data_IF_695191948388
#
_entry.id   IF_695191948388
#
_cell.length_a   1.000
_cell.length_b   1.000
_cell.length_c   1.000
_cell.angle_alpha   90.00
_cell.angle_beta   90.00
_cell.angle_gamma   90.00
#
_symmetry.space_group_name_H-M   'P 1'
#
loop_
_entity.id
_entity.type
_entity.pdbx_description
1 polymer ?
#
# COMPACT_ATOMS: atom_id res chain seq x y z
N UNK A 1 24.12 11.04 -14.65
CA UNK A 1 24.43 9.89 -15.22
C UNK A 1 25.41 9.22 -14.22
N UNK A 2 26.27 10.27 -14.31
CA UNK A 2 27.88 9.96 -13.21
C UNK A 2 27.41 9.18 -12.00
N UNK A 3 26.11 10.22 -11.19
CA UNK A 3 26.21 9.88 -10.03
C UNK A 3 25.54 8.55 -9.64
N UNK A 4 24.82 8.16 -10.73
CA UNK A 4 24.19 6.95 -10.87
C UNK A 4 25.37 5.60 -10.40
N UNK A 5 26.31 6.00 -12.11
CA UNK A 5 27.44 5.49 -12.08
C UNK A 5 28.02 5.41 -10.42
N UNK A 6 28.47 6.10 -10.03
CA UNK A 6 29.19 6.26 -9.17
C UNK A 6 28.51 5.63 -7.63
N UNK A 7 27.13 5.49 -7.75
CA UNK A 7 26.69 4.78 -6.41
C UNK A 7 26.88 3.23 -6.64
N UNK A 8 26.16 3.08 -8.09
CA UNK A 8 26.72 1.35 -8.43
C UNK A 8 28.39 0.86 -7.96
N UNK A 9 29.05 1.51 -8.68
CA UNK A 9 30.80 1.29 -8.26
C UNK A 9 30.82 1.24 -6.54
N UNK A 10 30.07 2.16 -5.61
CA UNK A 10 30.31 2.20 -4.25
C UNK A 10 29.88 0.96 -3.80
N UNK A 11 28.69 0.22 -4.88
CA UNK A 11 28.29 -1.06 -3.99
C UNK A 11 29.15 -2.19 -4.47
N UNK A 12 29.44 -1.90 -5.43
CA UNK A 12 30.66 -3.45 -5.96
C UNK A 12 31.64 -3.05 -5.12
N UNK A 13 32.19 -1.69 -4.64
CA UNK A 13 33.52 -1.67 -3.86
C UNK A 13 33.01 -2.14 -2.20
N UNK A 14 31.99 -2.04 -1.47
CA UNK A 14 31.26 -2.20 -0.98
C UNK A 14 31.28 -4.00 -0.63
N UNK A 15 30.91 -4.41 -1.85
CA UNK A 15 30.95 -5.92 -1.15
C UNK A 15 32.07 -6.62 -2.24
N UNK A 16 32.95 -5.99 -2.40
CA UNK A 16 34.34 -6.59 -3.41
C UNK A 16 35.06 -7.40 -1.80
N UNK A 17 36.53 -8.44 -2.16
CA UNK A 17 37.09 -8.82 -1.47
C UNK A 17 37.51 -8.13 -0.23
N UNK A 18 38.32 -6.83 -0.58
CA UNK A 18 38.08 -6.04 0.45
C UNK A 18 37.58 -5.22 0.90
N UNK A 19 36.15 -5.18 0.89
CA UNK A 19 34.62 -4.45 1.31
C UNK A 19 34.15 -4.55 2.30
N UNK A 20 33.38 -3.93 2.61
CA UNK A 20 32.61 -4.38 4.60
C UNK A 20 32.26 -5.45 4.59
N UNK A 21 32.71 -6.37 5.47
CA UNK A 21 32.47 -7.39 6.32
C UNK A 21 30.60 -7.87 6.41
N UNK A 22 30.23 -6.91 6.65
CA UNK A 22 28.83 -6.25 7.03
C UNK A 22 28.05 -6.48 5.74
N UNK A 23 28.37 -5.92 5.03
CA UNK A 23 27.82 -5.81 3.23
C UNK A 23 27.55 -6.80 2.29
N UNK A 24 28.92 -7.34 2.15
CA UNK A 24 29.08 -8.98 2.16
C UNK A 24 28.39 -10.25 3.07
N UNK A 25 27.86 -9.81 4.25
CA UNK A 25 27.15 -10.75 4.78
C UNK A 25 25.70 -11.02 4.21
N UNK A 26 25.26 -9.76 3.72
CA UNK A 26 23.54 -9.54 3.20
C UNK A 26 23.58 -10.72 2.23
N UNK A 27 22.25 -10.70 2.23
CA UNK A 27 21.86 -11.60 1.55
C UNK A 27 20.51 -11.31 0.97
N UNK A 28 19.49 -11.70 -0.41
CA UNK A 28 18.35 -10.78 -0.80
C UNK A 28 17.30 -11.12 0.29
N UNK A 29 17.22 -12.19 0.77
CA UNK A 29 16.20 -12.77 2.01
C UNK A 29 16.04 -11.59 2.90
N UNK A 30 17.11 -11.10 3.24
CA UNK A 30 17.15 -9.86 4.45
C UNK A 30 16.60 -8.27 4.38
N UNK A 31 16.66 -8.29 2.91
CA UNK A 31 16.07 -7.06 2.52
C UNK A 31 14.67 -6.66 2.49
N UNK A 32 14.11 -8.27 2.45
CA UNK A 32 12.52 -7.79 3.01
C UNK A 32 12.10 -6.31 3.97
N UNK A 33 12.68 -6.89 5.33
CA UNK A 33 12.48 -5.88 6.28
C UNK A 33 13.17 -4.03 6.20
N UNK A 34 14.23 -4.38 5.44
CA UNK A 34 14.38 -3.01 5.24
C UNK A 34 14.12 -2.28 4.28
N UNK A 35 13.48 -2.64 3.31
CA UNK A 35 12.63 -2.62 1.54
C UNK A 35 11.35 -2.12 2.51
N UNK A 36 10.47 -2.85 3.85
CA UNK A 36 9.35 -2.31 4.50
C UNK A 36 9.66 -1.36 5.17
N UNK A 37 10.94 -1.40 5.98
CA UNK A 37 10.93 -0.12 6.57
C UNK A 37 10.76 1.17 5.79
N UNK A 38 11.72 1.22 4.81
CA UNK A 38 12.53 1.95 3.53
C UNK A 38 11.07 2.88 3.34
N UNK A 39 9.53 1.66 3.05
CA UNK A 39 8.50 2.30 2.45
C UNK A 39 7.66 3.46 3.16
N UNK A 40 7.69 2.99 4.50
CA UNK A 40 7.04 2.88 5.72
C UNK A 40 7.74 4.37 5.55
N UNK A 41 9.08 4.60 6.02
CA UNK A 41 9.84 6.04 6.39
C UNK A 41 8.89 7.14 5.21
N UNK A 42 9.41 6.67 3.84
CA UNK A 42 8.59 7.32 2.69
C UNK A 42 7.44 7.79 2.74
N UNK A 43 6.33 6.73 3.00
CA UNK A 43 4.82 6.96 3.51
C UNK A 43 4.63 7.84 4.27
N UNK A 44 5.48 7.88 5.69
CA UNK A 44 5.31 8.85 6.66
C UNK A 44 5.44 10.24 6.12
N UNK A 45 7.15 10.09 5.39
CA UNK A 45 7.52 11.28 4.90
C UNK A 45 6.54 12.27 3.49
N UNK A 46 5.70 11.68 3.04
CA UNK A 46 4.89 11.93 2.19
C UNK A 46 3.43 12.67 3.05
N UNK A 47 2.85 11.71 4.01
CA UNK A 47 1.78 12.11 4.62
C UNK A 47 2.38 13.32 5.49
N UNK A 48 3.66 13.58 6.44
CA UNK A 48 3.77 14.56 6.51
C UNK A 48 4.73 15.88 5.58
N UNK A 49 4.02 15.87 4.64
CA UNK A 49 4.80 16.94 3.61
C UNK A 49 6.33 17.46 3.54
N UNK A 50 7.15 16.40 4.45
CA UNK A 50 8.71 16.45 4.98
C UNK A 50 9.13 16.15 3.67
N UNK A 51 9.37 17.21 2.88
CA UNK A 51 9.95 17.25 1.48
C UNK A 51 11.51 16.52 1.90
N UNK A 52 12.20 16.85 2.90
CA UNK A 52 13.78 16.89 3.06
C UNK A 52 13.80 15.49 3.30
N UNK A 53 12.83 14.39 4.41
CA UNK A 53 12.81 12.92 4.44
C UNK A 53 12.69 12.25 3.50
N UNK A 54 11.86 12.85 2.70
CA UNK A 54 10.98 12.07 1.50
C UNK A 54 12.38 12.15 0.76
N UNK A 55 13.50 12.79 0.36
CA UNK A 55 14.10 12.75 -0.67
C UNK A 55 15.41 11.95 0.06
N UNK A 56 15.40 11.95 1.20
CA UNK A 56 16.58 10.92 2.05
C UNK A 56 16.04 9.27 1.77
N UNK A 57 15.04 9.07 2.09
CA UNK A 57 14.04 7.52 1.95
C UNK A 57 14.09 7.26 0.56
N UNK A 58 13.78 8.08 -0.38
CA UNK A 58 13.92 7.93 -1.54
C UNK A 58 15.34 7.12 -2.16
N UNK A 59 16.90 8.17 -1.41
CA UNK A 59 17.81 7.48 -1.60
C UNK A 59 17.61 6.12 -1.25
N UNK A 60 17.81 6.02 0.23
CA UNK A 60 17.48 4.48 0.63
C UNK A 60 16.72 3.72 -0.30
N UNK A 61 15.71 3.48 -0.85
CA UNK A 61 15.03 2.53 -1.50
C UNK A 61 15.88 2.60 -2.73
N UNK A 62 16.21 3.26 -3.08
CA UNK A 62 17.33 3.30 -4.15
C UNK A 62 18.66 2.19 -4.53
N UNK A 63 19.17 2.87 -2.90
CA UNK A 63 20.66 2.42 -2.55
C UNK A 63 20.03 0.87 -2.47
N UNK A 64 18.82 0.60 -1.75
CA UNK A 64 18.28 -1.25 -1.63
C UNK A 64 18.26 -1.70 -3.24
N UNK A 65 17.54 -0.87 -3.59
CA UNK A 65 16.95 -1.65 -5.18
C UNK A 65 19.08 -2.17 -5.67
N UNK A 66 19.58 -1.14 -5.68
CA UNK A 66 21.19 -1.53 -6.33
C UNK A 66 21.92 -2.64 -5.30
N UNK A 67 21.84 -2.83 -3.66
CA UNK A 67 22.33 -3.41 -3.24
C UNK A 67 21.79 -5.01 -3.45
N UNK A 68 20.36 -5.14 -4.29
CA UNK A 68 20.25 -6.24 -4.19
C UNK A 68 20.38 -6.81 -5.55
N UNK A 69 20.53 -5.65 -6.80
CA UNK A 69 20.51 -6.03 -8.03
C UNK A 69 22.37 -6.41 -7.76
N UNK A 70 23.51 -5.96 -7.29
CA UNK A 70 24.56 -6.60 -6.86
C UNK A 70 24.81 -7.90 -6.35
N UNK A 71 23.86 -8.24 -5.39
CA UNK A 71 23.91 -9.27 -4.62
C UNK A 71 23.74 -10.85 -6.46
N UNK A 72 22.59 -10.31 -6.56
CA UNK A 72 22.32 -11.24 -7.70
C UNK A 72 23.31 -10.83 -9.22
N UNK A 73 24.33 -9.93 -9.69
CA UNK A 73 24.96 -9.92 -10.32
C UNK A 73 26.19 -11.13 -9.95
N UNK A 74 26.30 -10.83 -8.24
CA UNK A 74 27.56 -11.84 -8.03
C UNK A 74 26.75 -13.39 -7.73
N UNK A 75 25.62 -13.63 -7.91
CA UNK A 75 25.29 -14.93 -8.34
C UNK A 75 25.17 -15.38 -9.87
N UNK A 76 25.30 -14.69 -11.02
CA UNK A 76 25.05 -14.38 -11.85
C UNK A 76 23.60 -14.32 -12.47
N UNK A 77 22.64 -14.02 -12.14
CA UNK A 77 21.24 -14.01 -12.07
C UNK A 77 20.87 -12.99 -13.23
N UNK A 78 21.13 -11.80 -12.29
CA UNK A 78 20.61 -10.36 -13.20
C UNK A 78 21.90 -9.17 -12.55
N UNK A 79 21.68 -8.37 -13.27
CA UNK A 79 22.30 -6.69 -12.66
C UNK A 79 21.52 -5.56 -12.51
N UNK A 80 22.19 -4.17 -12.35
CA UNK A 80 21.31 -3.25 -12.10
C UNK A 80 20.66 -2.66 -13.49
N UNK A 81 21.44 -2.96 -14.82
CA UNK A 81 21.26 -2.71 -16.13
C UNK A 81 19.73 -3.73 -16.49
N UNK A 82 20.08 -4.65 -16.19
CA UNK A 82 18.61 -5.54 -16.53
C UNK A 82 18.01 -4.87 -16.22
N UNK A 83 17.19 -4.60 -14.77
CA UNK A 83 16.66 -4.12 -14.08
C UNK A 83 15.69 -2.73 -14.92
N UNK A 84 16.78 -1.93 -15.16
CA UNK A 84 16.64 -0.91 -15.49
C UNK A 84 15.72 -0.64 -17.04
N UNK A 85 16.57 -1.44 -17.68
CA UNK A 85 16.18 -2.12 -18.96
C UNK A 85 14.69 -3.22 -19.29
N UNK A 86 14.50 -3.38 -18.08
CA UNK A 86 13.21 -4.22 -17.75
C UNK A 86 11.57 -2.94 -17.52
N UNK A 87 12.05 -2.49 -16.57
CA UNK A 87 11.38 -1.30 -16.44
C UNK A 87 10.96 -0.38 -17.54
N UNK A 88 12.30 0.25 -18.36
CA UNK A 88 12.06 1.12 -19.61
C UNK A 88 11.50 0.74 -20.38
N UNK A 89 11.69 -0.75 -21.10
CA UNK A 89 11.09 -1.33 -21.90
C UNK A 89 9.36 -1.69 -21.49
N UNK A 90 9.55 -1.74 -20.60
CA UNK A 90 7.88 -2.35 -20.78
C UNK A 90 7.00 -0.68 -20.02
N UNK A 91 7.88 0.26 -19.93
CA UNK A 91 7.05 1.38 -19.56
C UNK A 91 7.06 1.91 -20.75
N UNK A 92 8.16 2.35 -21.88
CA UNK A 92 7.71 2.45 -23.50
C UNK A 92 6.64 1.97 -23.89
N UNK A 93 6.66 0.67 -24.21
CA UNK A 93 5.57 -0.10 -24.56
C UNK A 93 4.38 0.09 -23.73
N UNK A 94 4.28 0.38 -23.25
CA UNK A 94 3.03 1.02 -22.67
C UNK A 94 2.14 2.32 -22.53
N UNK A 95 3.54 3.20 -23.38
CA UNK A 95 3.11 4.39 -23.91
C UNK A 95 3.14 4.77 -25.06
N UNK A 96 2.56 4.05 -25.86
CA UNK A 96 2.46 4.32 -27.09
C UNK A 96 1.69 5.78 -27.65
N UNK A 97 0.64 6.38 -27.04
CA UNK A 97 0.31 7.51 -27.24
C UNK A 97 1.69 8.74 -27.01
N UNK A 98 2.73 8.77 -26.09
CA UNK A 98 3.60 9.21 -25.94
C UNK A 98 4.99 8.63 -26.89
N UNK A 99 4.88 7.95 -27.05
CA UNK A 99 6.44 7.26 -27.75
C UNK A 99 6.35 6.98 -29.33
N UNK A 100 4.81 6.85 -29.55
CA UNK A 100 4.35 5.82 -30.80
C UNK A 100 3.36 6.89 -31.51
N UNK A 101 2.59 6.24 -32.92
CA UNK A 101 1.98 7.33 -33.26
C UNK A 101 0.75 6.78 -33.52
N UNK A 102 -0.35 6.78 -32.41
CA UNK A 102 -1.61 6.19 -32.23
C UNK A 102 -2.35 7.89 -31.25
N UNK A 103 -3.18 7.91 -32.07
CA UNK A 103 -4.12 9.27 -31.45
C UNK A 103 -5.09 7.74 -31.41
N UNK A 104 -5.50 7.05 -30.48
CA UNK A 104 -6.58 6.57 -29.65
C UNK A 104 -6.85 7.44 -28.42
N UNK A 105 -8.09 7.38 -28.51
CA UNK A 105 -8.87 8.04 -27.66
C UNK A 105 -9.22 6.92 -26.32
N UNK A 106 -9.15 6.03 -25.95
CA UNK A 106 -9.35 4.87 -25.30
C UNK A 106 -8.78 5.28 -23.48
N UNK A 107 -9.41 5.05 -22.73
CA UNK A 107 -8.68 5.62 -21.73
C UNK A 107 -7.66 4.48 -21.51
N UNK A 108 -6.65 5.30 -20.96
CA UNK A 108 -5.05 4.79 -20.99
C UNK A 108 -5.15 3.61 -19.97
N UNK A 109 -6.25 3.21 -19.10
CA UNK A 109 -6.20 2.28 -18.42
C UNK A 109 -6.82 1.07 -18.57
N UNK A 110 -7.91 1.11 -19.58
CA UNK A 110 -7.96 -0.31 -19.90
C UNK A 110 -6.84 -0.43 -21.32
N UNK A 111 -6.21 0.38 -22.00
CA UNK A 111 -4.97 0.04 -22.85
C UNK A 111 -4.04 -0.87 -21.99
N UNK A 112 -3.49 -0.45 -21.27
CA UNK A 112 -2.62 -1.13 -20.01
C UNK A 112 -2.97 -2.68 -19.80
N UNK A 113 -4.71 -2.26 -19.52
CA UNK A 113 -4.80 -4.15 -19.45
C UNK A 113 -4.71 -5.00 -20.56
N UNK A 114 -5.43 -4.65 -21.76
CA UNK A 114 -5.19 -5.00 -22.92
C UNK A 114 -3.70 -5.44 -23.47
N UNK A 115 -2.83 -4.49 -22.96
CA UNK A 115 -1.41 -4.41 -23.48
C UNK A 115 -0.42 -6.15 -22.34
N UNK A 116 -1.30 -5.84 -21.06
CA UNK A 116 -1.31 -7.01 -19.93
C UNK A 116 -1.24 -8.16 -20.85
N UNK A 117 -2.59 -8.49 -21.61
CA UNK A 117 -3.56 -9.33 -21.76
C UNK A 117 -2.35 -10.05 -22.91
N UNK A 118 -2.19 -9.11 -23.89
CA UNK A 118 -1.66 -9.73 -25.13
C UNK A 118 0.00 -9.99 -24.75
N UNK A 119 1.03 -8.96 -23.87
CA UNK A 119 1.87 -10.08 -23.02
C UNK A 119 2.23 -11.34 -22.05
N UNK A 120 0.70 -12.15 -22.59
CA UNK A 120 0.86 -13.56 -21.55
C UNK A 120 0.10 -14.00 -22.13
N UNK A 121 0.58 -15.53 -22.02
CA UNK A 121 -0.01 -16.60 -22.38
C UNK A 121 -1.37 -17.02 -20.98
N UNK A 122 -1.32 -16.99 -19.85
CA UNK A 122 -1.69 -17.50 -18.82
C UNK A 122 -2.13 -15.90 -18.41
N UNK A 123 -2.74 -15.09 -18.78
CA UNK A 123 -3.62 -13.76 -18.00
C UNK A 123 -4.28 -14.36 -17.14
N UNK A 124 -4.46 -13.54 -15.73
CA UNK A 124 -5.32 -13.47 -14.87
C UNK A 124 -5.31 -12.19 -14.49
N UNK A 125 -6.47 -11.62 -14.37
CA UNK A 125 -6.48 -10.28 -13.65
C UNK A 125 -6.04 -10.11 -12.52
N UNK A 126 -6.54 -11.04 -11.44
CA UNK A 126 -5.58 -11.39 -10.42
C UNK A 126 -4.45 -12.14 -9.70
N UNK A 127 -3.77 -12.53 -11.29
CA UNK A 127 -2.39 -13.11 -10.54
C UNK A 127 -1.33 -11.99 -10.29
N UNK A 128 -0.50 -12.50 -9.54
CA UNK A 128 0.62 -11.45 -8.47
C UNK A 128 0.03 -10.54 -7.77
N UNK A 129 -1.19 -10.82 -7.04
CA UNK A 129 -1.67 -9.75 -5.63
C UNK A 129 -0.81 -10.60 -5.22
N UNK A 130 0.07 -9.94 -3.85
CA UNK A 130 1.13 -10.46 -3.11
C UNK A 130 0.47 -10.68 -2.20
N UNK A 131 0.47 -12.14 -1.46
CA UNK A 131 -0.13 -12.42 0.14
C UNK A 131 0.10 -11.64 1.07
N UNK A 132 1.07 -10.98 1.12
CA UNK A 132 1.84 -10.64 2.17
C UNK A 132 0.97 -8.98 2.71
N UNK A 133 0.21 -8.41 1.60
CA UNK A 133 -0.28 -7.08 1.58
C UNK A 133 -1.15 -7.31 2.55
N UNK A 134 -1.42 -6.07 3.73
CA UNK A 134 -2.48 -5.89 4.70
C UNK A 134 -3.96 -6.33 3.40
N UNK A 135 -4.83 -6.68 4.43
CA UNK A 135 -6.26 -7.35 3.96
C UNK A 135 -7.25 -6.30 3.51
N UNK A 136 -6.82 -4.79 4.09
CA UNK A 136 -7.88 -3.97 3.05
C UNK A 136 -7.22 -3.35 2.01
N UNK A 137 -5.83 -3.39 2.07
CA UNK A 137 -5.28 -2.86 0.71
C UNK A 137 -5.17 -3.92 0.00
N UNK A 138 -5.27 -5.25 0.12
CA UNK A 138 -5.14 -6.60 -0.88
C UNK A 138 -6.68 -6.29 -1.19
N UNK A 139 -7.59 -6.41 -0.62
CA UNK A 139 -9.09 -6.57 -1.22
C UNK A 139 -9.22 -5.23 -2.01
N UNK A 140 -8.62 -4.08 -2.23
CA UNK A 140 -9.11 -2.82 -2.46
C UNK A 140 -8.63 -3.06 -4.13
N UNK A 141 -7.12 -4.01 -4.17
CA UNK A 141 -6.56 -4.44 -5.41
C UNK A 141 -7.16 -5.36 -6.38
N UNK A 142 -7.59 -6.10 -5.44
CA UNK A 142 -8.55 -7.35 -6.19
C UNK A 142 -9.67 -7.05 -6.71
N UNK A 143 -10.29 -5.86 -6.04
CA UNK A 143 -12.17 -5.33 -6.14
C UNK A 143 -11.27 -4.42 -7.95
N UNK A 144 -10.39 -3.61 -7.70
CA UNK A 144 -10.09 -2.65 -8.51
C UNK A 144 -9.77 -3.33 -9.59
N UNK A 145 -8.65 -4.44 -10.23
CA UNK A 145 -8.49 -5.33 -10.78
C UNK A 145 -9.78 -5.97 -11.32
N UNK A 146 -10.73 -6.38 -10.63
CA UNK A 146 -11.88 -7.28 -11.06
C UNK A 146 -12.66 -6.35 -11.57
N UNK A 147 -12.79 -5.05 -11.54
CA UNK A 147 -13.60 -3.82 -12.00
C UNK A 147 -13.26 -3.30 -13.32
N UNK A 148 -11.64 -3.72 -13.87
CA UNK A 148 -11.43 -3.64 -14.54
C UNK A 148 -11.20 -4.21 -15.96
N UNK A 149 -11.89 -5.39 -15.95
CA UNK A 149 -12.60 -6.66 -16.88
C UNK A 149 -14.25 -6.59 -16.28
N UNK A 150 -14.22 -5.72 -16.50
CA UNK A 150 -15.88 -5.54 -16.05
C UNK A 150 -17.10 -6.22 -14.98
N UNK A 151 -16.42 -6.81 -14.09
CA UNK A 151 -16.83 -7.26 -12.63
C UNK A 151 -16.81 -6.51 -11.73
N UNK A 152 -17.69 -5.28 -11.97
CA UNK A 152 -18.06 -4.76 -10.90
C UNK A 152 -19.64 -4.29 -10.61
N UNK A 153 -20.37 -3.34 -9.83
CA UNK A 153 -21.25 -2.90 -9.43
C UNK A 153 -21.33 -1.65 -10.41
N UNK A 154 -22.37 -1.32 -10.89
CA UNK A 154 -23.02 -0.31 -11.79
C UNK A 154 -23.28 1.21 -11.08
N UNK A 155 -23.40 0.69 -9.97
CA UNK A 155 -23.18 2.50 -9.49
C UNK A 155 -23.07 2.06 -7.71
N UNK A 156 -22.89 3.37 -7.32
CA UNK A 156 -22.46 3.45 -5.93
C UNK A 156 -23.53 3.11 -4.67
N UNK A 157 -24.87 3.24 -4.76
CA UNK A 157 -26.12 2.64 -4.13
C UNK A 157 -25.98 1.68 -4.58
N UNK A 158 -25.90 0.65 -5.64
CA UNK A 158 -25.47 -1.04 -5.52
C UNK A 158 -24.71 -1.54 -4.53
N UNK A 159 -23.78 -0.83 -3.91
CA UNK A 159 -23.10 -1.72 -2.91
C UNK A 159 -23.50 -0.91 -1.81
N UNK A 160 -24.42 0.02 -1.40
CA UNK A 160 -24.72 0.79 -0.31
C UNK A 160 -25.85 -0.69 0.59
N UNK A 161 -26.51 -0.93 -0.90
CA UNK A 161 -27.89 -2.01 -0.79
C UNK A 161 -27.15 -2.84 -0.45
N UNK A 162 -25.78 -3.65 -0.79
CA UNK A 162 -25.17 -5.28 -0.96
C UNK A 162 -24.65 -5.03 0.82
N UNK A 163 -24.50 -3.21 1.67
CA UNK A 163 -23.64 -3.18 2.39
C UNK A 163 -25.23 -3.29 3.65
N UNK A 164 -25.83 -3.21 3.80
CA UNK A 164 -27.44 -3.59 4.34
C UNK A 164 -27.67 -4.80 4.34
N UNK A 165 -27.56 -5.51 3.36
CA UNK A 165 -28.06 -6.90 3.05
C UNK A 165 -26.91 -7.48 3.89
N UNK A 166 -25.25 -7.47 4.06
CA UNK A 166 -24.56 -8.06 5.06
C UNK A 166 -24.72 -7.80 6.15
N UNK A 167 -25.01 -6.32 6.54
CA UNK A 167 -25.42 -6.42 8.10
C UNK A 167 -26.43 -6.71 8.19
N UNK A 168 -27.61 -7.30 7.70
CA UNK A 168 -28.73 -8.37 8.24
C UNK A 168 -28.45 -9.59 8.42
N UNK A 169 -27.33 -10.04 7.04
CA UNK A 169 -26.37 -11.31 7.36
C UNK A 169 -26.04 -11.31 8.40
N UNK A 170 -25.13 -10.33 8.84
CA UNK A 170 -24.21 -10.78 10.27
C UNK A 170 -25.44 -10.54 11.30
N UNK A 171 -26.38 -9.96 11.33
CA UNK A 171 -27.27 -9.89 12.33
C UNK A 171 -27.84 -11.36 12.46
N UNK A 172 -28.15 -12.06 11.78
CA UNK A 172 -28.67 -13.59 11.52
C UNK A 172 -27.74 -15.06 12.01
N UNK A 173 -26.56 -14.25 11.57
CA UNK A 173 -25.61 -15.25 11.75
C UNK A 173 -25.52 -14.64 13.54
N UNK A 174 -25.13 -13.56 14.19
CA UNK A 174 -25.24 -13.48 15.90
C UNK A 174 -26.48 -14.44 16.23
N UNK A 175 -27.82 -14.03 15.85
CA UNK A 175 -28.91 -14.51 16.59
C UNK A 175 -28.64 -16.53 16.38
N UNK A 176 -27.86 -17.17 15.53
CA UNK A 176 -27.31 -18.14 15.63
C UNK A 176 -26.33 -18.74 15.96
N UNK A 177 -25.59 -17.86 16.82
CA UNK A 177 -24.38 -18.13 17.79
C UNK A 177 -23.56 -18.86 17.04
N UNK A 178 -23.64 -19.26 15.89
CA UNK A 178 -22.30 -19.73 14.84
C UNK A 178 -21.56 -18.89 14.80
N UNK A 179 -20.34 -19.48 15.59
CA UNK A 179 -19.07 -18.64 15.46
C UNK A 179 -18.27 -18.12 13.58
N UNK A 180 -18.13 -19.15 13.54
CA UNK A 180 -17.89 -19.45 11.79
C UNK A 180 -18.78 -18.32 11.04
N UNK A 181 -19.86 -18.56 10.95
CA UNK A 181 -21.30 -17.88 9.94
C UNK A 181 -20.72 -16.39 10.29
N UNK A 182 -20.27 -15.48 12.01
CA UNK A 182 -20.14 -14.48 12.13
C UNK A 182 -18.75 -13.92 11.93
N UNK A 183 -17.99 -14.60 11.23
CA UNK A 183 -16.63 -14.24 10.97
C UNK A 183 -16.58 -14.04 9.65
N UNK A 184 -17.43 -14.79 8.46
CA UNK A 184 -17.72 -14.61 7.59
C UNK A 184 -18.62 -13.47 6.84
N UNK A 185 -19.48 -12.92 7.88
CA UNK A 185 -19.98 -12.29 7.59
C UNK A 185 -19.55 -10.94 7.69
N UNK A 186 -18.83 -10.96 9.17
CA UNK A 186 -17.87 -9.54 9.16
C UNK A 186 -17.03 -9.40 7.97
N UNK A 187 -16.42 -10.22 7.82
CA UNK A 187 -15.01 -10.28 6.49
C UNK A 187 -15.95 -9.90 5.39
N UNK A 188 -17.64 -9.98 4.48
CA UNK A 188 -18.33 -9.54 3.99
C UNK A 188 -18.17 -8.11 3.79
N UNK A 189 -18.66 -8.00 4.89
CA UNK A 189 -18.77 -6.58 5.30
C UNK A 189 -17.85 -5.73 5.01
N UNK A 190 -16.65 -5.90 6.06
CA UNK A 190 -15.52 -5.49 5.83
C UNK A 190 -15.47 -5.33 4.34
N UNK A 191 -15.46 -6.05 3.00
CA UNK A 191 -15.01 -6.29 1.89
C UNK A 191 -16.11 -5.09 1.05
N UNK A 192 -17.51 -5.33 1.48
CA UNK A 192 -18.31 -4.75 1.05
C UNK A 192 -17.60 -2.64 1.52
N UNK A 193 -17.42 -2.29 2.67
CA UNK A 193 -16.70 -1.32 2.55
C UNK A 193 -15.62 -1.17 1.83
N UNK A 194 -14.87 -1.86 1.67
CA UNK A 194 -13.40 -1.56 0.70
C UNK A 194 -14.00 -1.15 -0.51
N UNK A 195 -15.13 -2.04 -1.30
CA UNK A 195 -15.64 -0.95 -2.22
C UNK A 195 -16.55 0.12 -2.22
N UNK A 196 -16.80 0.73 -0.83
CA UNK A 196 -17.45 1.85 -1.01
C UNK A 196 -16.04 2.56 -1.24
N UNK A 197 -15.13 2.57 -0.35
CA UNK A 197 -13.87 3.37 -0.40
C UNK A 197 -12.88 3.33 -1.85
N UNK A 198 -13.35 2.20 -2.58
CA UNK A 198 -12.88 1.93 -4.10
C UNK A 198 -13.61 2.99 -5.07
N UNK A 199 -14.91 3.22 -4.54
CA UNK A 199 -15.93 4.09 -5.81
C UNK A 199 -15.46 5.75 -5.34
N UNK A 200 -15.16 6.40 -4.27
CA UNK A 200 -14.45 7.35 -4.13
C UNK A 200 -12.88 7.48 -4.07
N UNK A 201 -12.26 6.68 -4.71
CA UNK A 201 -10.44 6.52 -4.99
C UNK A 201 -9.91 6.61 -4.07
N UNK A 202 -10.31 6.45 -2.87
CA UNK A 202 -10.06 6.22 -1.81
C UNK A 202 -9.31 4.84 -1.12
N UNK A 203 -7.81 4.98 -0.37
CA UNK A 203 -6.85 3.44 -0.30
C UNK A 203 -7.62 3.40 1.20
N UNK A 204 -8.47 2.34 1.36
CA UNK A 204 -9.27 1.68 2.45
C UNK A 204 -7.89 1.43 3.89
N UNK A 205 -6.95 0.83 3.59
CA UNK A 205 -6.02 0.69 4.63
C UNK A 205 -5.12 2.25 5.44
N UNK A 206 -5.06 3.29 3.74
CA UNK A 206 -4.76 4.54 4.43
C UNK A 206 -5.57 5.56 5.45
N UNK A 207 -7.19 5.17 4.47
CA UNK A 207 -8.22 5.77 5.56
C UNK A 207 -8.22 5.59 7.07
N UNK A 208 -8.25 3.86 6.91
CA UNK A 208 -8.38 3.35 8.64
C UNK A 208 -7.14 3.66 9.40
N UNK A 209 -5.87 3.78 8.81
CA UNK A 209 -4.74 4.04 9.65
C UNK A 209 -4.74 5.81 9.99
N UNK A 210 -5.11 6.72 9.16
CA UNK A 210 -5.44 7.43 9.50
C UNK A 210 -6.97 8.02 10.73
N UNK A 211 -7.57 7.29 10.60
CA UNK A 211 -9.01 7.08 11.26
C UNK A 211 -7.86 6.81 12.83
N UNK A 212 -7.09 5.84 12.55
CA UNK A 212 -6.76 4.70 14.25
C UNK A 212 -5.84 6.45 14.94
N UNK A 213 -4.56 7.04 14.03
CA UNK A 213 -3.85 7.55 14.28
C UNK A 213 -4.62 9.23 15.04
N UNK A 214 -5.61 9.19 14.63
CA UNK A 214 -6.90 10.49 14.93
C UNK A 214 -7.60 9.63 16.29
N UNK A 215 -7.98 7.99 16.71
CA UNK A 215 -8.14 8.06 18.06
C UNK A 215 -6.96 8.22 18.83
N UNK A 216 -5.57 7.19 18.28
CA UNK A 216 -4.84 7.46 19.38
C UNK A 216 -4.28 8.87 20.22
N UNK A 217 -4.15 10.01 19.11
CA UNK A 217 -4.14 11.41 19.76
C UNK A 217 -5.02 11.85 20.50
N UNK A 218 -6.48 11.79 20.46
CA UNK A 218 -7.19 11.87 21.08
C UNK A 218 -7.29 11.50 22.43
N UNK A 219 -7.25 10.34 22.59
CA UNK A 219 -7.10 8.95 23.53
C UNK A 219 -5.66 9.63 24.42
N UNK A 220 -4.28 9.56 23.88
CA UNK A 220 -3.38 10.60 24.40
C UNK A 220 -3.51 11.86 25.06
N UNK A 221 -4.71 12.69 25.12
CA UNK A 221 -5.04 13.41 25.15
C UNK A 221 -5.90 13.44 26.54
N UNK A 222 -6.45 12.70 26.64
CA UNK A 222 -7.37 11.93 27.87
C UNK A 222 -6.15 11.25 28.86
N UNK A 223 -5.41 10.85 28.66
CA UNK A 223 -4.11 10.49 29.40
C UNK A 223 -3.40 11.13 30.07
N UNK A 224 -3.34 12.06 29.39
CA UNK A 224 -2.56 13.21 29.90
C UNK A 224 -2.98 14.24 30.55
N UNK A 225 -4.44 14.29 30.79
CA UNK A 225 -5.51 15.32 31.39
C UNK A 225 -5.58 14.56 31.93
N UNK A 226 -5.98 13.15 32.69
CA UNK A 226 -6.35 12.70 33.64
C UNK A 226 -5.97 11.77 34.79
N UNK A 227 -5.78 11.92 35.70
CA UNK A 227 -4.84 11.94 37.34
C UNK A 227 -4.78 10.42 37.48
N UNK A 228 -6.07 9.53 36.64
CA UNK A 228 -5.69 7.74 36.91
C UNK A 228 -6.93 7.42 35.92
N UNK A 229 -6.53 6.90 34.50
CA UNK A 229 -7.58 6.39 33.63
C UNK A 229 -8.28 5.45 34.45
N UNK A 230 -7.98 4.28 34.87
CA UNK A 230 -8.60 3.13 36.02
C UNK A 230 -9.33 3.50 36.40
N UNK A 231 -9.14 5.00 37.10
CA UNK A 231 -10.79 5.42 37.70
C UNK A 231 -11.22 6.39 37.44
N UNK A 232 -11.16 6.82 36.46
CA UNK A 232 -11.88 7.82 35.26
C UNK A 232 -13.49 7.34 34.91
N UNK A 233 -13.91 7.85 35.06
CA UNK A 233 -15.34 7.44 34.67
C UNK A 233 -15.69 8.08 33.15
N UNK A 234 -16.43 7.09 32.38
CA UNK A 234 -16.80 7.28 30.82
C UNK A 234 -17.06 8.59 30.53
N UNK A 235 -17.62 9.71 31.21
CA UNK A 235 -18.17 10.66 31.70
C UNK A 235 -17.32 11.64 31.68
N UNK A 236 -16.23 11.35 32.41
CA UNK A 236 -15.00 12.03 32.48
C UNK A 236 -13.93 12.48 31.01
N UNK A 237 -14.00 10.67 30.75
CA UNK A 237 -13.38 10.59 29.06
C UNK A 237 -14.03 11.46 28.08
N UNK A 238 -15.15 11.24 28.07
CA UNK A 238 -16.16 11.79 26.86
C UNK A 238 -15.74 13.26 26.94
N UNK A 239 -15.75 14.03 27.81
CA UNK A 239 -15.39 15.44 28.44
C UNK A 239 -13.94 15.55 27.67
N UNK A 240 -12.97 14.99 27.81
CA UNK A 240 -11.91 15.09 27.07
C UNK A 240 -11.56 14.94 26.01
N UNK A 241 -12.38 14.04 25.55
CA UNK A 241 -12.10 13.34 24.45
C UNK A 241 -13.12 14.30 23.09
N UNK A 242 -14.31 14.89 23.59
CA UNK A 242 -14.85 16.38 23.06
C UNK A 242 -13.96 17.25 23.19
N UNK A 243 -13.40 17.69 23.95
CA UNK A 243 -12.24 18.96 23.78
C UNK A 243 -10.81 18.49 23.34
N UNK A 244 -10.74 17.30 22.63
CA UNK A 244 -9.84 16.91 22.21
C UNK A 244 -9.73 17.11 20.49
N UNK A 245 -11.27 16.86 20.02
CA UNK A 245 -12.18 16.88 18.98
C UNK A 245 -12.31 18.50 18.47
N UNK A 246 -12.37 19.09 19.67
CA UNK A 246 -12.87 20.85 18.85
C UNK A 246 -10.75 21.27 18.97
N UNK A 247 -10.20 21.24 19.49
CA UNK A 247 -8.90 21.53 19.53
C UNK A 247 -8.28 21.22 18.32
N UNK A 248 -9.00 19.77 17.29
CA UNK A 248 -8.24 20.09 16.26
C UNK A 248 -9.06 20.38 15.44
N UNK A 249 -10.47 20.93 15.31
CA UNK A 249 -11.18 21.66 14.42
C UNK A 249 -10.77 22.90 14.31
N UNK A 250 -10.01 23.24 15.34
CA UNK A 250 -9.87 24.82 15.48
C UNK A 250 -8.14 24.98 14.92
N UNK A 251 -7.23 23.62 14.51
CA UNK A 251 -5.73 23.95 14.21
C UNK A 251 -5.70 23.26 12.80
N UNK A 252 -7.16 22.98 12.34
CA UNK A 252 -7.41 23.23 10.56
C UNK A 252 -7.87 24.27 10.15
#
# INVERSE_FOLDING_TARGET
MEEFSKLVQLMETLRSDAGCPWDKKQTVGQFKTFLLEEVYETIDAIETSNYTALREELGDLLFHIIFIAQICKEGRLFDITDVINGIYTKMYNRHPHVFGNTTDDTPIEIRWEDLKKAEKKDYSPLANIPRIVPALLRSYIITRRAARVGFDWPRLEDVYEKMTEELEELKKAEESGDAQSIREEIGDLLFTIVNIARFHDIDPEDALRSTSNKFIRRFQHIENNTKNLSNSTLSDMDKLWNEAKDMEKKGQ
#
